data_IF_529059336902
#
_entry.id   IF_529059336902
#
_cell.length_a   1.000
_cell.length_b   1.000
_cell.length_c   1.000
_cell.angle_alpha   90.00
_cell.angle_beta   90.00
_cell.angle_gamma   90.00
#
_symmetry.space_group_name_H-M   'P 1'
#
loop_
_entity.id
_entity.type
_entity.pdbx_description
1 polymer ?
#
# COMPACT_ATOMS: atom_id res chain seq x y z
N UNK A 1 -22.85 -15.31 -18.16
CA UNK A 1 -21.58 -14.60 -18.35
C UNK A 1 -21.75 -12.82 -18.83
N UNK A 2 -20.71 -11.83 -18.32
CA UNK A 2 -21.39 -10.88 -18.00
C UNK A 2 -20.03 -10.20 -19.44
N UNK A 3 -19.94 -10.81 -20.97
CA UNK A 3 -19.23 -10.17 -21.90
C UNK A 3 -19.07 -8.80 -22.08
N UNK A 4 -19.68 -8.22 -21.74
CA UNK A 4 -19.73 -6.54 -21.49
C UNK A 4 -19.04 -6.26 -20.35
N UNK A 5 -18.77 -6.71 -19.59
CA UNK A 5 -17.86 -5.77 -17.97
C UNK A 5 -16.88 -6.64 -18.28
N UNK A 6 -16.20 -7.97 -19.23
CA UNK A 6 -15.17 -8.15 -18.94
C UNK A 6 -14.52 -7.31 -19.91
N UNK A 7 -15.23 -6.91 -20.95
CA UNK A 7 -14.31 -6.09 -22.24
C UNK A 7 -13.79 -4.80 -21.06
N UNK A 8 -15.00 -4.33 -20.37
CA UNK A 8 -14.65 -2.89 -19.98
C UNK A 8 -13.33 -3.64 -18.63
N UNK A 9 -13.10 -4.50 -18.25
CA UNK A 9 -12.11 -5.07 -17.30
C UNK A 9 -10.94 -4.68 -18.06
N UNK A 10 -11.28 -5.51 -19.54
CA UNK A 10 -9.78 -5.67 -20.48
C UNK A 10 -9.36 -4.11 -20.99
N UNK A 11 -10.32 -3.56 -21.33
CA UNK A 11 -9.80 -2.08 -22.29
C UNK A 11 -9.23 -1.34 -20.46
N UNK A 12 -10.19 -1.07 -19.63
CA UNK A 12 -9.23 -0.30 -18.32
C UNK A 12 -7.86 -1.08 -18.10
N UNK A 13 -7.61 -2.19 -17.93
CA UNK A 13 -6.32 -2.90 -18.06
C UNK A 13 -5.39 -2.24 -19.13
N UNK A 14 -5.35 -2.29 -20.21
CA UNK A 14 -4.69 -1.80 -21.65
C UNK A 14 -4.60 -0.42 -21.06
N UNK A 15 -5.35 0.34 -20.64
CA UNK A 15 -5.15 1.70 -20.56
C UNK A 15 -4.23 1.87 -19.60
N UNK A 16 -4.01 1.30 -18.15
CA UNK A 16 -3.69 1.65 -17.49
C UNK A 16 -1.87 0.56 -17.73
N UNK A 17 -1.92 0.03 -18.77
CA UNK A 17 -0.68 -0.46 -19.14
C UNK A 17 -0.26 0.80 -19.97
N UNK A 18 -0.87 0.82 -20.95
CA UNK A 18 0.04 2.27 -21.83
C UNK A 18 0.31 3.05 -20.89
N UNK A 19 -0.13 3.92 -19.46
CA UNK A 19 0.31 5.15 -18.82
C UNK A 19 1.74 4.50 -18.16
N UNK A 20 1.57 3.03 -17.55
CA UNK A 20 2.55 2.17 -16.79
C UNK A 20 3.79 2.50 -18.05
N UNK A 21 3.88 2.03 -19.41
CA UNK A 21 4.51 2.00 -20.37
C UNK A 21 5.27 3.30 -20.47
N UNK A 22 4.95 4.42 -20.63
CA UNK A 22 4.89 6.03 -20.62
C UNK A 22 6.02 6.14 -19.43
N UNK A 23 5.48 5.74 -18.30
CA UNK A 23 6.15 6.01 -17.29
C UNK A 23 7.72 5.33 -17.07
N UNK A 24 7.86 4.01 -17.55
CA UNK A 24 8.91 3.22 -17.59
C UNK A 24 9.97 3.94 -18.91
N UNK A 25 9.52 4.42 -20.03
CA UNK A 25 10.17 4.94 -20.89
C UNK A 25 10.92 6.44 -20.22
N UNK A 26 10.11 7.21 -19.67
CA UNK A 26 10.38 8.46 -18.99
C UNK A 26 11.39 8.57 -17.78
N UNK A 27 11.40 7.18 -17.29
CA UNK A 27 12.42 6.77 -16.27
C UNK A 27 13.49 6.11 -16.84
N UNK A 28 13.32 5.41 -17.74
CA UNK A 28 14.99 4.81 -18.71
C UNK A 28 15.51 6.24 -19.05
N UNK A 29 15.17 7.14 -19.60
CA UNK A 29 15.84 8.55 -20.02
C UNK A 29 16.31 9.26 -19.60
N UNK A 30 15.56 9.11 -17.98
CA UNK A 30 16.12 10.02 -16.78
C UNK A 30 17.36 9.40 -16.76
N UNK A 31 17.67 7.89 -16.61
CA UNK A 31 18.58 7.34 -16.12
C UNK A 31 20.20 7.65 -17.55
N UNK A 32 19.36 7.73 -18.14
CA UNK A 32 20.60 7.93 -19.62
C UNK A 32 21.14 9.42 -19.03
N UNK A 33 20.18 9.87 -19.00
CA UNK A 33 20.45 11.50 -18.78
C UNK A 33 21.53 11.82 -17.27
N UNK A 34 21.68 10.90 -16.43
CA UNK A 34 22.26 11.14 -15.52
C UNK A 34 23.67 10.60 -15.36
N UNK A 35 24.18 9.94 -16.20
CA UNK A 35 24.87 8.67 -16.54
C UNK A 35 24.79 7.25 -16.22
N UNK A 36 26.06 6.60 -16.08
CA UNK A 36 26.36 5.16 -15.82
C UNK A 36 25.46 5.23 -14.24
N UNK A 37 25.98 6.07 -13.38
CA UNK A 37 25.31 6.19 -11.81
C UNK A 37 24.12 5.29 -11.77
N UNK A 38 23.40 4.05 -11.92
CA UNK A 38 22.33 3.83 -11.69
C UNK A 38 21.58 4.25 -10.36
N UNK A 39 20.37 5.54 -10.68
CA UNK A 39 19.64 5.41 -9.02
C UNK A 39 19.01 4.53 -8.72
N UNK A 40 19.23 4.19 -7.65
CA UNK A 40 18.49 3.08 -7.11
C UNK A 40 16.80 3.03 -6.43
N UNK A 41 16.51 4.53 -6.04
CA UNK A 41 14.99 4.85 -6.41
C UNK A 41 14.02 4.20 -7.38
N UNK A 42 15.00 5.15 -8.20
CA UNK A 42 14.21 5.13 -9.82
C UNK A 42 14.17 3.56 -10.13
N UNK A 43 15.10 2.69 -9.98
CA UNK A 43 15.05 1.25 -10.35
C UNK A 43 14.26 0.89 -9.69
N UNK A 44 13.89 0.98 -8.18
CA UNK A 44 12.71 0.27 -7.12
C UNK A 44 11.85 1.10 -8.23
N UNK A 45 11.44 2.07 -8.41
CA UNK A 45 9.73 2.38 -8.83
C UNK A 45 9.78 1.65 -10.56
N UNK A 46 10.78 1.28 -11.12
CA UNK A 46 10.46 1.13 -12.68
C UNK A 46 10.23 -0.77 -11.96
N UNK A 47 10.78 -1.31 -11.54
CA UNK A 47 10.67 -2.64 -11.13
C UNK A 47 9.62 -2.78 -10.68
N UNK A 48 8.88 -2.00 -9.89
CA UNK A 48 7.00 -1.86 -9.84
C UNK A 48 6.30 -1.68 -10.60
N UNK A 49 7.04 -0.68 -11.33
CA UNK A 49 6.07 -0.89 -12.53
C UNK A 49 5.69 -2.35 -13.64
N UNK A 50 6.91 -2.90 -13.52
CA UNK A 50 7.20 -3.82 -14.32
C UNK A 50 6.56 -5.10 -13.54
N UNK A 51 6.41 -5.01 -12.95
CA UNK A 51 5.21 -6.13 -11.76
C UNK A 51 4.34 -6.28 -12.17
N UNK A 52 3.41 -4.59 -12.38
CA UNK A 52 2.21 -4.43 -12.11
C UNK A 52 1.83 -4.71 -14.09
N UNK A 53 3.19 -4.35 -14.71
CA UNK A 53 2.13 -4.40 -16.13
C UNK A 53 2.34 -5.92 -16.35
N UNK A 54 2.94 -6.81 -15.70
CA UNK A 54 3.18 -8.38 -15.99
C UNK A 54 1.92 -9.31 -15.72
N UNK A 55 1.25 -8.59 -14.06
CA UNK A 55 -0.14 -8.77 -13.56
C UNK A 55 -1.15 -8.33 -14.22
N UNK A 56 -1.20 -7.48 -14.91
CA UNK A 56 -2.37 -6.91 -15.67
C UNK A 56 -2.22 -7.87 -16.96
N UNK A 57 -1.42 -7.95 -17.74
CA UNK A 57 -1.17 -9.05 -19.37
C UNK A 57 -1.74 -10.28 -18.41
N UNK A 58 -1.25 -10.57 -17.45
CA UNK A 58 -1.82 -12.53 -16.82
C UNK A 58 -2.91 -12.22 -17.22
N UNK A 59 -3.84 -11.43 -16.15
CA UNK A 59 -5.62 -10.69 -16.46
C UNK A 59 -5.95 -10.69 -17.66
N UNK A 60 -5.36 -10.40 -18.39
CA UNK A 60 -6.35 -9.87 -19.46
C UNK A 60 -6.03 -11.49 -20.46
N UNK A 61 -5.08 -11.65 -20.06
CA UNK A 61 -4.95 -13.57 -20.75
C UNK A 61 -6.28 -14.40 -20.00
N UNK A 62 -5.77 -14.73 -19.03
CA UNK A 62 -7.06 -15.47 -17.98
C UNK A 62 -8.71 -15.00 -18.65
N UNK A 63 -8.51 -13.52 -18.31
CA UNK A 63 -9.75 -13.27 -19.48
C UNK A 63 -10.48 -13.33 -20.70
N UNK A 64 -9.10 -13.32 -21.77
CA UNK A 64 -9.32 -13.47 -22.92
C UNK A 64 -9.86 -15.36 -23.22
N UNK A 65 -8.89 -15.95 -22.12
CA UNK A 65 -9.04 -17.46 -22.11
C UNK A 65 -10.55 -17.60 -21.93
N UNK A 66 -10.62 -17.30 -20.84
CA UNK A 66 -12.42 -17.13 -20.06
C UNK A 66 -13.42 -17.55 -21.23
N UNK A 67 -13.17 -16.52 -22.07
CA UNK A 67 -14.11 -16.07 -23.40
C UNK A 67 -14.17 -17.29 -24.22
N UNK A 68 -13.46 -17.78 -24.83
CA UNK A 68 -12.84 -18.72 -25.44
C UNK A 68 -13.41 -20.14 -24.82
N UNK A 69 -13.54 -20.64 -23.63
CA UNK A 69 -13.66 -21.40 -22.79
C UNK A 69 -14.32 -21.32 -21.80
N UNK A 70 -16.21 -21.97 -22.50
CA UNK A 70 -17.49 -20.82 -22.00
C UNK A 70 -17.26 -22.38 -20.39
N UNK A 71 -16.07 -22.93 -19.95
CA UNK A 71 -16.39 -23.59 -18.99
C UNK A 71 -15.30 -23.12 -17.72
N UNK A 72 -14.53 -21.94 -17.67
CA UNK A 72 -13.93 -21.64 -16.14
C UNK A 72 -14.82 -21.11 -15.18
N UNK A 73 -15.17 -21.65 -14.08
CA UNK A 73 -15.65 -20.83 -12.89
C UNK A 73 -14.81 -19.87 -12.22
N UNK A 74 -13.90 -20.66 -12.45
CA UNK A 74 -12.23 -19.70 -11.87
C UNK A 74 -12.71 -18.04 -12.05
N UNK A 75 -12.66 -17.54 -10.71
CA UNK A 75 -12.45 -15.77 -10.71
C UNK A 75 -11.22 -15.73 -10.81
N UNK A 76 -11.16 -14.65 -12.06
CA UNK A 76 -10.46 -14.04 -12.76
C UNK A 76 -9.66 -12.50 -12.07
N UNK A 77 -9.18 -12.02 -11.57
CA UNK A 77 -8.62 -10.60 -11.30
C UNK A 77 -7.27 -10.30 -11.29
N UNK A 78 -6.89 -8.80 -11.34
CA UNK A 78 -5.13 -8.90 -11.35
C UNK A 78 -4.65 -9.13 -10.02
N UNK A 79 -3.54 -9.58 -9.93
CA UNK A 79 -3.13 -9.74 -8.47
C UNK A 79 -2.42 -8.65 -7.63
N UNK A 80 -2.63 -7.19 -8.38
CA UNK A 80 -2.19 -5.78 -8.16
C UNK A 80 -3.71 -4.83 -8.48
N UNK A 81 -4.14 -4.86 -7.09
CA UNK A 81 -5.59 -3.78 -7.29
C UNK A 81 -5.27 -2.12 -6.91
N UNK A 82 -3.89 -2.05 -6.41
CA UNK A 82 -3.65 -1.12 -5.42
C UNK A 82 -2.93 0.09 -6.33
N UNK A 83 -3.40 1.16 -6.01
CA UNK A 83 -2.38 2.16 -7.02
C UNK A 83 -0.65 2.36 -7.11
N UNK A 84 -0.02 2.34 -7.69
CA UNK A 84 1.84 2.79 -7.34
C UNK A 84 1.90 3.85 -6.74
N UNK A 85 2.01 4.11 -5.41
CA UNK A 85 2.48 5.49 -4.48
C UNK A 85 3.17 6.70 -5.26
N UNK A 86 4.23 6.43 -6.19
CA UNK A 86 4.95 7.50 -6.90
C UNK A 86 4.55 7.82 -7.85
N UNK A 87 3.19 7.33 -8.75
CA UNK A 87 2.26 7.19 -10.16
C UNK A 87 1.17 7.84 -9.69
N UNK A 88 1.24 9.27 -9.02
CA UNK A 88 -0.41 9.28 -9.08
C UNK A 88 -1.21 9.47 -10.15
N UNK A 89 -1.21 9.42 -11.20
CA UNK A 89 -1.92 9.58 -12.44
C UNK A 89 -2.49 8.05 -12.68
N UNK A 90 -2.21 7.29 -12.16
CA UNK A 90 -2.82 6.39 -12.22
C UNK A 90 -3.99 5.99 -11.02
N UNK A 91 -4.25 6.73 -10.09
CA UNK A 91 -4.66 7.17 -8.98
C UNK A 91 -6.44 6.57 -9.33
N UNK A 92 -6.81 7.06 -10.47
CA UNK A 92 -8.12 7.43 -11.17
C UNK A 92 -8.51 6.10 -11.78
N UNK A 93 -7.49 5.88 -12.24
CA UNK A 93 -7.68 4.35 -13.23
C UNK A 93 -7.78 3.16 -12.12
N UNK A 94 -6.73 2.89 -10.84
CA UNK A 94 -6.65 1.60 -9.80
C UNK A 94 -8.30 1.78 -9.05
N UNK A 95 -9.03 3.32 -8.53
CA UNK A 95 -9.99 3.41 -8.08
C UNK A 95 -11.33 2.92 -9.24
N UNK A 96 -11.10 2.66 -9.98
CA UNK A 96 -11.93 2.27 -11.25
C UNK A 96 -12.07 0.79 -11.08
N UNK A 97 -10.42 0.52 -11.53
CA UNK A 97 -10.15 -1.04 -11.77
C UNK A 97 -10.57 -1.76 -10.05
N UNK A 98 -11.03 -1.18 -9.32
CA UNK A 98 -11.41 -1.96 -8.01
C UNK A 98 -12.86 -2.13 -7.95
N UNK A 99 -13.33 -1.20 -8.54
CA UNK A 99 -14.69 -0.94 -8.48
C UNK A 99 -15.18 -2.20 -9.61
N UNK A 100 -14.23 -2.36 -10.53
CA UNK A 100 -14.80 -3.40 -11.85
C UNK A 100 -14.23 -4.97 -11.76
N UNK A 101 -13.17 -4.96 -10.21
CA UNK A 101 -13.14 -6.38 -9.74
C UNK A 101 -13.26 -6.66 -8.06
N UNK A 102 -14.52 -6.35 -7.77
CA UNK A 102 -15.55 -6.20 -6.22
C UNK A 102 -14.69 -7.52 -5.57
N UNK A 103 -14.76 -8.82 -6.20
CA UNK A 103 -14.34 -10.20 -6.11
C UNK A 103 -12.92 -10.77 -5.19
N UNK A 104 -12.32 -9.94 -6.48
CA UNK A 104 -10.54 -9.27 -6.38
C UNK A 104 -10.46 -9.15 -4.93
N UNK A 105 -11.15 -7.49 -4.94
CA UNK A 105 -10.78 -7.00 -3.59
C UNK A 105 -11.33 -7.81 -2.47
N UNK A 106 -12.51 -8.48 -2.21
CA UNK A 106 -13.07 -9.46 -0.98
C UNK A 106 -11.91 -10.23 -0.48
N UNK A 107 -11.34 -11.02 -1.92
CA UNK A 107 -10.45 -12.32 -1.07
C UNK A 107 -9.15 -11.70 -1.21
N UNK A 108 -8.51 -10.37 -1.58
CA UNK A 108 -6.98 -9.51 -1.43
C UNK A 108 -7.74 -9.05 -0.13
N UNK A 109 -8.96 -8.75 0.85
CA UNK A 109 -9.17 -8.36 1.81
C UNK A 109 -8.68 -9.26 3.09
N UNK A 110 -9.45 -10.56 2.44
CA UNK A 110 -9.45 -11.71 3.59
C UNK A 110 -8.09 -12.58 3.92
N UNK A 111 -7.28 -12.43 2.67
CA UNK A 111 -5.81 -12.98 2.78
C UNK A 111 -5.02 -11.95 3.69
N UNK A 112 -5.16 -10.38 3.61
CA UNK A 112 -4.56 -9.63 4.38
C UNK A 112 -4.66 -9.80 5.71
N UNK A 113 -6.09 -10.51 6.42
CA UNK A 113 -6.61 -10.59 7.60
C UNK A 113 -5.85 -11.61 8.03
N UNK A 114 -5.86 -12.77 7.18
CA UNK A 114 -5.40 -14.02 7.53
C UNK A 114 -3.96 -14.29 8.26
N UNK A 115 -3.41 -13.41 6.95
CA UNK A 115 -1.73 -13.31 7.38
C UNK A 115 -1.32 -12.37 8.48
N UNK A 116 -2.23 -11.36 8.96
CA UNK A 116 -2.42 -10.70 10.45
C UNK A 116 -2.57 -11.89 11.62
N UNK A 117 -3.57 -12.66 11.44
CA UNK A 117 -3.90 -13.67 12.31
C UNK A 117 -2.43 -14.62 12.47
N UNK A 118 -1.99 -15.20 11.34
CA UNK A 118 -0.87 -16.00 11.39
C UNK A 118 0.63 -15.33 12.12
N UNK A 119 0.45 -13.60 11.79
CA UNK A 119 1.41 -13.02 12.35
C UNK A 119 1.79 -12.99 14.01
N UNK A 120 0.47 -12.94 14.67
CA UNK A 120 -0.09 -13.02 16.62
C UNK A 120 -0.08 -14.19 16.54
N UNK A 121 -0.13 -15.44 16.00
CA UNK A 121 0.12 -16.92 16.68
C UNK A 121 1.97 -16.89 16.85
N UNK A 122 2.37 -16.56 15.80
CA UNK A 122 3.41 -17.17 15.68
C UNK A 122 4.47 -15.80 16.83
N UNK A 123 3.80 -15.17 17.13
CA UNK A 123 4.92 -13.75 18.40
C UNK A 123 4.50 -14.70 19.66
N UNK A 124 3.23 -15.19 19.88
CA UNK A 124 2.87 -15.90 21.17
C UNK A 124 3.88 -16.86 21.73
N UNK A 125 3.89 -18.06 20.74
CA UNK A 125 4.80 -19.47 20.94
C UNK A 125 6.21 -18.99 21.36
N UNK A 126 6.76 -17.49 21.28
CA UNK A 126 7.86 -17.24 21.40
C UNK A 126 8.37 -17.15 22.81
N UNK A 127 7.27 -16.81 23.85
CA UNK A 127 7.53 -16.43 25.23
C UNK A 127 7.33 -17.13 25.92
N UNK A 128 6.46 -18.63 25.93
CA UNK A 128 5.99 -19.34 26.72
C UNK A 128 7.33 -20.24 27.34
N UNK A 129 8.24 -20.45 26.30
CA UNK A 129 9.63 -21.54 26.57
C UNK A 129 10.76 -21.28 27.32
N UNK A 130 10.64 -19.93 28.10
CA UNK A 130 11.72 -19.69 29.18
C UNK A 130 11.34 -19.88 30.28
N UNK A 131 10.09 -20.75 31.28
CA UNK A 131 9.65 -20.99 32.39
C UNK A 131 10.23 -22.43 33.00
N UNK A 132 10.04 -23.07 32.10
CA UNK A 132 10.38 -24.68 32.56
C UNK A 132 11.81 -25.16 32.62
N UNK A 133 12.83 -24.35 33.98
CA UNK A 133 13.90 -25.06 34.68
C UNK A 133 14.14 -24.25 35.55
N UNK A 134 13.40 -24.66 37.08
CA UNK A 134 13.99 -24.71 38.44
C UNK A 134 13.10 -24.80 39.33
N UNK A 135 12.96 -25.54 40.61
CA UNK A 135 11.95 -25.85 41.36
C UNK A 135 13.73 -25.15 42.67
N UNK A 136 13.40 -24.17 43.06
CA UNK A 136 13.80 -23.49 44.22
C UNK A 136 13.22 -22.38 45.13
N UNK A 137 12.54 -22.95 45.74
CA UNK A 137 11.52 -21.94 46.91
C UNK A 137 12.92 -20.57 47.45
N UNK A 138 11.68 -20.15 47.77
CA UNK A 138 11.51 -19.10 48.78
C UNK A 138 11.99 -17.67 47.82
N UNK A 139 11.04 -16.88 47.54
CA UNK A 139 10.58 -15.37 46.80
C UNK A 139 9.73 -14.85 47.00
N UNK A 140 8.81 -14.32 47.69
CA UNK A 140 7.70 -13.59 47.93
C UNK A 140 8.32 -12.06 47.98
N UNK A 141 6.86 -11.69 47.23
CA UNK A 141 7.37 -10.23 47.03
C UNK A 141 8.22 -9.72 45.59
N UNK A 142 7.42 -9.44 44.36
CA UNK A 142 7.68 -8.23 43.58
C UNK A 142 6.52 -8.55 42.02
N UNK A 143 5.68 -9.10 42.44
CA UNK A 143 4.71 -9.20 41.56
C UNK A 143 3.21 -7.89 41.72
N UNK A 144 3.90 -6.72 41.39
CA UNK A 144 3.28 -5.61 41.75
C UNK A 144 3.86 -4.22 40.68
N UNK A 145 4.79 -3.99 40.23
CA UNK A 145 5.00 -2.59 39.54
C UNK A 145 4.75 -2.68 37.59
N UNK A 146 4.86 -4.12 37.40
CA UNK A 146 4.52 -4.09 36.07
C UNK A 146 3.55 -4.36 35.08
N UNK A 147 2.17 -3.82 35.82
CA UNK A 147 0.82 -3.96 35.32
C UNK A 147 0.85 -2.33 35.00
N UNK A 148 0.86 -1.07 35.07
CA UNK A 148 0.46 0.38 35.20
C UNK A 148 1.16 0.88 33.91
N UNK A 149 1.80 -0.11 33.02
CA UNK A 149 2.86 0.59 32.16
C UNK A 149 2.29 0.12 30.72
N UNK A 150 1.07 -0.11 30.95
CA UNK A 150 0.97 -1.16 29.56
C UNK A 150 -0.91 -0.42 29.11
N UNK A 151 -1.27 0.24 30.14
CA UNK A 151 -2.67 1.13 29.71
C UNK A 151 -2.59 1.97 29.01
N UNK A 152 -1.21 2.77 28.58
CA UNK A 152 -1.34 4.40 28.21
C UNK A 152 -0.90 4.68 26.99
N UNK A 153 -0.76 3.01 26.28
CA UNK A 153 -0.16 3.46 24.71
C UNK A 153 -0.99 2.84 23.98
N UNK A 154 -2.27 1.98 24.39
CA UNK A 154 -3.74 1.79 23.36
C UNK A 154 -4.65 2.83 22.63
N UNK A 155 -4.19 4.06 23.48
CA UNK A 155 -5.30 5.39 23.15
C UNK A 155 -4.52 6.10 21.82
N UNK A 156 -3.30 6.03 21.63
CA UNK A 156 -2.57 6.79 20.95
C UNK A 156 -2.57 6.85 18.85
N UNK A 157 -3.46 6.13 18.35
CA UNK A 157 -3.34 5.57 16.67
C UNK A 157 -4.60 5.25 16.07
N UNK A 158 -5.56 5.97 16.68
CA UNK A 158 -6.83 6.11 16.21
C UNK A 158 -7.50 7.77 16.21
N UNK A 159 -6.88 8.88 15.42
CA UNK A 159 -7.32 9.84 15.20
C UNK A 159 -6.17 10.96 14.48
N UNK A 160 -5.56 10.33 13.32
CA UNK A 160 -4.64 11.31 12.72
C UNK A 160 -4.59 10.57 11.22
N UNK A 161 -5.70 10.41 10.79
CA UNK A 161 -5.69 10.64 8.98
C UNK A 161 -7.34 11.22 8.63
N UNK A 162 -7.13 12.35 8.52
CA UNK A 162 -8.14 13.33 7.59
C UNK A 162 -8.18 14.49 8.11
N UNK A 163 -7.99 15.78 7.33
CA UNK A 163 -7.95 17.24 7.03
C UNK A 163 -6.53 17.77 7.87
N UNK A 164 -5.81 18.02 6.07
CA UNK A 164 -4.71 19.14 6.27
C UNK A 164 -4.86 19.45 4.56
N UNK A 165 -5.18 20.49 4.17
CA UNK A 165 -5.50 21.33 2.98
C UNK A 165 -6.20 22.87 4.03
N UNK A 166 -5.74 23.61 4.08
CA UNK A 166 -4.53 25.18 2.94
C UNK A 166 -4.26 25.81 4.07
N UNK A 167 -3.12 26.23 3.83
CA UNK A 167 -2.38 27.52 3.96
C UNK A 167 -3.02 28.74 4.25
N UNK A 168 -3.04 29.29 5.64
CA UNK A 168 -3.88 30.87 5.67
C UNK A 168 -2.84 32.11 5.60
N UNK A 169 -2.61 32.47 4.65
CA UNK A 169 -2.16 33.84 4.90
C UNK A 169 -1.96 34.98 6.73
N UNK A 170 -1.18 35.89 6.87
CA UNK A 170 -1.44 36.73 7.40
C UNK A 170 -0.44 37.07 8.79
N UNK A 171 0.36 37.22 8.72
CA UNK A 171 0.76 38.16 10.00
C UNK A 171 2.16 39.10 9.29
N UNK A 172 1.32 40.48 8.73
CA UNK A 172 1.87 41.34 8.44
C UNK A 172 2.75 42.27 9.95
N UNK A 173 4.30 42.21 9.96
CA UNK A 173 4.89 42.83 10.40
C UNK A 173 4.69 43.90 10.31
N UNK A 174 3.82 45.30 10.61
CA UNK A 174 4.32 46.69 11.04
C UNK A 174 4.29 47.02 12.55
N UNK A 175 5.78 47.28 12.65
CA UNK A 175 6.38 48.40 13.74
C UNK A 175 6.46 49.54 13.15
N UNK A 176 6.01 50.57 13.65
CA UNK A 176 6.23 51.64 12.66
C UNK A 176 7.58 52.38 13.62
N UNK A 177 8.99 52.53 12.78
CA UNK A 177 10.11 53.51 13.94
C UNK A 177 9.34 54.83 13.28
N UNK A 178 8.62 55.34 14.09
CA UNK A 178 9.10 57.13 14.95
C UNK A 178 10.30 57.39 15.20
N UNK A 179 10.64 58.79 14.61
CA UNK A 179 11.31 59.89 15.14
C UNK A 179 12.69 59.58 14.52
N UNK A 180 12.67 60.49 13.78
CA UNK A 180 13.31 62.02 13.21
C UNK A 180 14.22 62.61 14.39
N UNK A 181 15.64 63.41 14.35
CA UNK A 181 15.50 64.82 14.43
C UNK A 181 16.77 64.72 15.64
N UNK A 182 18.10 65.81 15.29
CA UNK A 182 18.98 66.13 15.57
C UNK A 182 20.23 65.18 16.58
#
# INVERSE_FOLDING_TARGET
MNTQLDKQRITLLLNINTLIIQRCLMIQQQQQQQGSAMNPKLQLILQDLLKRLHANLTCIGELSEKHNQQNLTKVVFPQILTAPADVLELNEFYAQLQKLFPEGMTILQRRALQLRQEQMRSAGENQGQMLQGQPHGQGRQLQGQMQAQMQNQLQGQMGGQLQGQIPGQQQQQASIQGQQYW
#
